data_IF_912840895162
#
_entry.id   IF_912840895162
#
_cell.length_a   1.000
_cell.length_b   1.000
_cell.length_c   1.000
_cell.angle_alpha   90.00
_cell.angle_beta   90.00
_cell.angle_gamma   90.00
#
_symmetry.space_group_name_H-M   'P 1'
#
loop_
_entity.id
_entity.type
_entity.pdbx_description
1 polymer ?
#
# COMPACT_ATOMS: atom_id res chain seq x y z
N UNK A 1 -0.89 16.11 -7.63
CA UNK A 1 -1.71 14.90 -7.66
C UNK A 1 -3.07 15.04 -8.14
N UNK A 2 -3.04 13.95 -8.66
CA UNK A 2 -4.42 14.06 -9.29
C UNK A 2 -5.11 13.22 -8.72
N UNK A 3 -6.81 13.54 -8.87
CA UNK A 3 -7.83 12.71 -8.13
C UNK A 3 -7.90 11.26 -7.72
N UNK A 4 -7.68 10.58 -8.86
CA UNK A 4 -6.98 8.87 -8.66
C UNK A 4 -6.11 8.81 -7.94
N UNK A 5 -5.06 9.20 -8.18
CA UNK A 5 -3.97 9.28 -7.59
C UNK A 5 -4.17 9.51 -5.95
N UNK A 6 -4.68 10.56 -5.48
CA UNK A 6 -4.52 10.63 -3.95
C UNK A 6 -5.83 9.74 -3.62
N UNK A 7 -6.51 9.16 -3.98
CA UNK A 7 -7.40 8.25 -3.70
C UNK A 7 -6.70 6.81 -3.56
N UNK A 8 -5.55 6.52 -4.63
CA UNK A 8 -5.03 5.54 -4.38
C UNK A 8 -3.65 5.21 -3.33
N UNK A 9 -2.90 6.32 -3.14
CA UNK A 9 -2.57 6.49 -2.20
C UNK A 9 -3.19 6.76 -0.69
N UNK A 10 -4.18 7.03 -0.41
CA UNK A 10 -4.79 7.25 0.89
C UNK A 10 -5.19 5.29 0.95
N UNK A 11 -5.82 4.93 -0.34
CA UNK A 11 -6.00 3.37 -0.12
C UNK A 11 -4.64 2.51 0.48
N UNK A 12 -3.32 3.06 -0.12
CA UNK A 12 -2.31 2.75 0.05
C UNK A 12 -1.74 2.76 1.68
N UNK A 13 -2.11 4.14 2.45
CA UNK A 13 -1.85 4.32 3.12
C UNK A 13 -2.34 3.29 4.41
N UNK A 14 -3.77 3.19 3.84
CA UNK A 14 -4.68 2.58 4.96
C UNK A 14 -4.36 0.97 4.68
N UNK A 15 -4.06 0.60 3.81
CA UNK A 15 -3.17 -1.02 3.42
C UNK A 15 -2.12 -1.40 4.16
N UNK A 16 -1.40 -0.40 3.97
CA UNK A 16 -0.21 -0.59 5.31
C UNK A 16 0.08 -0.06 6.97
N UNK A 17 -1.33 -0.08 6.98
CA UNK A 17 -1.73 -0.07 8.54
C UNK A 17 -2.23 -1.26 8.82
N UNK A 18 -2.96 -1.41 7.94
CA UNK A 18 -3.52 -3.16 7.87
C UNK A 18 -2.75 -3.94 7.85
N UNK A 19 -1.53 -3.84 7.11
CA UNK A 19 0.02 -4.75 7.43
C UNK A 19 0.69 -5.15 8.68
N UNK A 20 0.93 -3.74 9.43
CA UNK A 20 0.91 -3.13 10.10
C UNK A 20 0.59 -4.22 11.34
N UNK A 21 -1.03 -4.12 11.62
CA UNK A 21 -1.70 -4.43 12.25
C UNK A 21 -1.45 -5.94 12.70
N UNK A 22 -1.66 -6.79 11.12
CA UNK A 22 -1.70 -7.84 10.70
C UNK A 22 -0.13 -8.90 11.69
N UNK A 23 0.60 -8.03 11.27
CA UNK A 23 2.38 -8.71 11.13
C UNK A 23 2.73 -8.39 12.89
N UNK A 24 1.69 -7.32 13.42
CA UNK A 24 1.98 -7.56 14.99
C UNK A 24 1.55 -8.84 15.93
N UNK A 25 0.92 -10.08 15.17
CA UNK A 25 0.91 -10.67 15.99
C UNK A 25 1.93 -12.18 15.27
N UNK A 26 2.97 -11.57 14.25
CA UNK A 26 3.89 -12.56 13.73
C UNK A 26 4.68 -13.14 14.89
N UNK A 27 5.46 -13.69 15.63
CA UNK A 27 6.91 -14.29 16.15
C UNK A 27 7.82 -13.11 16.10
N UNK A 28 8.20 -13.10 17.91
CA UNK A 28 8.87 -11.72 17.46
C UNK A 28 10.71 -12.10 16.82
N UNK A 29 11.06 -13.64 16.69
CA UNK A 29 12.15 -13.67 15.87
C UNK A 29 11.75 -13.48 14.45
N UNK A 30 10.54 -12.76 13.87
CA UNK A 30 10.57 -12.77 12.34
C UNK A 30 10.84 -11.59 12.16
N UNK A 31 10.46 -10.70 13.51
CA UNK A 31 11.00 -8.96 13.31
C UNK A 31 11.94 -8.26 12.09
N UNK A 32 13.16 -9.30 12.29
CA UNK A 32 14.42 -8.50 11.95
C UNK A 32 14.44 -9.44 9.97
N UNK A 33 13.30 -10.46 9.92
CA UNK A 33 13.11 -11.36 8.86
C UNK A 33 12.13 -10.87 7.85
N UNK A 34 11.23 -12.06 7.66
CA UNK A 34 9.72 -11.98 7.17
C UNK A 34 9.37 -10.84 7.52
N UNK A 35 9.08 -10.33 9.08
CA UNK A 35 8.16 -9.23 9.06
C UNK A 35 8.79 -7.83 8.89
N UNK A 36 9.78 -7.67 8.49
CA UNK A 36 10.20 -6.29 8.14
C UNK A 36 10.54 -6.64 6.76
N UNK A 37 10.48 -7.39 6.13
CA UNK A 37 10.35 -7.21 4.53
C UNK A 37 8.73 -7.02 3.87
N UNK A 38 7.73 -7.84 4.18
CA UNK A 38 6.53 -7.46 4.57
C UNK A 38 6.03 -5.83 4.42
N UNK A 39 6.29 -5.49 5.31
CA UNK A 39 6.32 -3.71 5.79
C UNK A 39 7.15 -3.15 4.84
N UNK A 40 8.08 -3.23 4.97
CA UNK A 40 8.77 -2.79 3.89
C UNK A 40 8.38 -2.59 2.42
N UNK A 41 7.76 -3.84 2.09
CA UNK A 41 7.25 -4.05 0.68
C UNK A 41 5.84 -3.21 0.57
N UNK A 42 5.07 -3.13 1.88
CA UNK A 42 3.85 -2.22 2.16
C UNK A 42 4.00 -0.75 1.80
N UNK A 43 5.29 -0.57 2.60
CA UNK A 43 5.57 0.71 2.89
C UNK A 43 5.95 1.62 1.10
N UNK A 44 6.37 0.21 0.59
CA UNK A 44 7.15 0.98 -0.70
C UNK A 44 6.08 1.22 -1.58
N UNK A 45 4.71 1.14 -1.64
CA UNK A 45 3.37 1.56 -2.30
C UNK A 45 3.62 2.92 -2.38
N UNK A 46 2.81 3.30 -1.32
CA UNK A 46 2.66 4.90 -1.25
C UNK A 46 3.73 5.51 -1.42
N UNK A 47 5.04 5.14 -1.35
CA UNK A 47 6.25 6.01 -1.70
C UNK A 47 6.06 6.28 -2.91
N UNK A 48 6.08 5.07 -4.10
CA UNK A 48 6.10 5.14 -5.57
C UNK A 48 4.69 6.20 -6.06
N UNK A 49 4.04 5.71 -5.33
CA UNK A 49 2.83 6.34 -5.68
C UNK A 49 3.11 8.26 -5.93
N UNK A 50 3.15 8.80 -4.24
CA UNK A 50 4.33 10.01 -4.39
C UNK A 50 5.15 10.36 -5.10
N UNK A 51 6.13 9.65 -5.31
CA UNK A 51 7.47 9.75 -5.95
C UNK A 51 6.94 9.82 -7.45
N UNK A 52 6.07 8.65 -7.96
CA UNK A 52 5.47 8.96 -9.70
C UNK A 52 4.78 10.36 -9.67
N UNK A 53 3.90 10.81 -9.02
CA UNK A 53 2.86 11.50 -9.04
C UNK A 53 4.00 12.78 -9.52
N UNK A 54 4.86 13.02 -8.70
CA UNK A 54 6.15 14.19 -8.53
C UNK A 54 6.56 13.92 -10.08
N UNK A 55 6.42 12.84 -11.32
CA UNK A 55 7.52 12.74 -12.00
C UNK A 55 6.71 12.79 -13.05
N UNK A 56 5.79 12.90 -12.69
CA UNK A 56 4.44 12.63 -14.08
C UNK A 56 4.53 11.09 -14.56
N UNK A 57 3.92 10.47 -13.83
CA UNK A 57 4.40 8.64 -13.85
C UNK A 57 3.07 7.80 -15.17
N UNK A 58 3.42 6.74 -15.13
CA UNK A 58 2.93 5.58 -15.66
C UNK A 58 1.48 5.35 -14.96
N UNK A 59 0.51 6.09 -15.95
CA UNK A 59 -1.27 6.07 -15.51
C UNK A 59 -1.76 4.29 -15.68
N UNK A 60 -1.25 3.90 -16.51
CA UNK A 60 -1.68 1.98 -16.29
C UNK A 60 -1.08 1.67 -14.75
N UNK A 61 -0.09 2.07 -14.31
CA UNK A 61 0.26 1.57 -13.04
C UNK A 61 -0.80 2.27 -11.87
N UNK A 62 -1.23 3.49 -11.82
CA UNK A 62 -2.00 4.02 -10.98
C UNK A 62 -3.42 4.05 -10.97
N UNK A 63 -4.02 2.97 -12.38
CA UNK A 63 -4.61 2.44 -12.40
C UNK A 63 -5.07 1.13 -12.33
N UNK A 64 -4.05 0.41 -12.13
CA UNK A 64 -4.11 -0.80 -11.61
C UNK A 64 -4.04 -1.05 -10.68
N UNK A 65 -3.57 -0.02 -9.43
CA UNK A 65 -3.36 0.25 -8.39
C UNK A 65 -4.95 0.54 -7.52
N UNK A 66 -5.59 1.54 -8.11
CA UNK A 66 -6.96 1.77 -8.07
C UNK A 66 -7.62 0.71 -8.01
N UNK A 67 -7.72 -0.07 -9.18
CA UNK A 67 -8.68 -1.30 -9.20
C UNK A 67 -8.32 -1.99 -8.24
N UNK A 68 -6.95 -2.52 -7.41
CA UNK A 68 -5.96 -3.66 -6.88
C UNK A 68 -6.87 -3.10 -5.17
N UNK A 69 -6.63 -2.21 -5.27
CA UNK A 69 -6.76 -1.73 -3.51
C UNK A 69 -8.21 -1.38 -3.47
N UNK A 70 -8.91 -0.52 -4.37
CA UNK A 70 -10.69 -1.03 -4.10
C UNK A 70 -10.99 -1.96 -3.87
N UNK A 71 -10.71 -3.16 -4.37
CA UNK A 71 -11.10 -4.53 -3.98
C UNK A 71 -11.10 -4.72 -2.54
N UNK A 72 -9.49 -4.37 -2.25
CA UNK A 72 -9.22 -5.05 -1.32
C UNK A 72 -9.99 -3.93 -0.09
N UNK A 73 -10.66 -2.78 -0.34
CA UNK A 73 -11.19 -2.29 0.91
C UNK A 73 -12.68 -2.83 0.84
N UNK A 74 -12.89 -3.28 -0.47
CA UNK A 74 -14.86 -3.40 -0.28
C UNK A 74 -14.52 -4.32 0.35
N UNK A 75 -13.46 -5.66 0.24
CA UNK A 75 -13.36 -6.86 1.13
C UNK A 75 -13.76 -6.74 2.31
N UNK A 76 -12.21 -5.87 2.93
CA UNK A 76 -12.51 -5.53 4.14
C UNK A 76 -13.83 -5.14 4.48
N UNK A 77 -14.72 -3.88 4.04
CA UNK A 77 -15.58 -3.90 4.29
C UNK A 77 -17.00 -4.81 4.51
N UNK A 78 -16.70 -6.16 4.55
CA UNK A 78 -17.56 -6.94 4.21
C UNK A 78 -17.75 -7.50 5.68
#
# INVERSE_FOLDING_TARGET
>A
MGHKELDVWKNSIDFVSEVYRITASFPRKELFGITSQIRMAAVSIPSNIAEGAARNHDNEFIQFLYISLGSWLNLKRR
#
